data_IF_138101691965
#
_entry.id   IF_138101691965
#
_cell.length_a   1.000
_cell.length_b   1.000
_cell.length_c   1.000
_cell.angle_alpha   90.00
_cell.angle_beta   90.00
_cell.angle_gamma   90.00
#
_symmetry.space_group_name_H-M   'P 1'
#
loop_
_entity.id
_entity.type
_entity.pdbx_description
1 polymer ?
#
# COMPACT_ATOMS: atom_id res chain seq x y z
N UNK A 1 0.33 6.90 -6.73
CA UNK A 1 -0.05 6.90 -5.55
C UNK A 1 -1.11 8.53 -5.91
N UNK A 2 -2.13 8.87 -5.21
CA UNK A 2 -3.16 9.94 -4.98
C UNK A 2 -2.49 11.08 -4.78
N UNK A 3 -1.20 10.78 -4.11
CA UNK A 3 -0.72 12.00 -3.34
C UNK A 3 -0.32 13.32 -4.87
N UNK A 4 1.20 14.44 -4.22
CA UNK A 4 1.62 15.18 -4.69
C UNK A 4 2.21 14.35 -5.75
N UNK A 5 3.45 13.81 -6.02
CA UNK A 5 4.25 13.38 -7.12
C UNK A 5 3.17 12.01 -7.90
N UNK A 6 2.00 11.98 -7.56
CA UNK A 6 1.25 11.00 -8.65
C UNK A 6 2.37 9.42 -8.48
N UNK A 7 2.15 9.34 -10.02
CA UNK A 7 2.33 8.11 -10.59
C UNK A 7 3.50 8.23 -11.65
N UNK A 8 4.40 7.64 -11.44
CA UNK A 8 5.86 7.71 -12.59
C UNK A 8 5.33 6.36 -13.19
N UNK A 9 5.49 6.90 -14.74
CA UNK A 9 5.10 6.06 -15.76
C UNK A 9 6.15 5.29 -16.24
N UNK A 10 7.75 5.74 -16.06
CA UNK A 10 9.11 5.10 -16.37
C UNK A 10 9.00 3.64 -15.31
N UNK A 11 8.84 3.56 -14.17
CA UNK A 11 8.59 3.08 -12.64
C UNK A 11 7.79 1.69 -13.22
N UNK A 12 6.16 2.19 -13.62
CA UNK A 12 5.14 1.18 -13.98
C UNK A 12 5.81 0.67 -14.79
N UNK A 13 6.25 1.20 -16.24
CA UNK A 13 6.58 0.24 -17.44
C UNK A 13 7.77 -0.46 -16.62
N UNK A 14 8.55 0.06 -16.23
CA UNK A 14 9.85 -1.50 -15.69
C UNK A 14 9.69 -2.42 -14.77
N UNK A 15 8.59 -2.00 -13.73
CA UNK A 15 8.41 -3.01 -12.35
C UNK A 15 7.17 -3.52 -12.68
N UNK A 16 5.68 -3.34 -12.93
CA UNK A 16 4.78 -3.54 -13.22
C UNK A 16 4.56 -4.81 -13.73
N UNK A 17 5.33 -4.87 -14.86
CA UNK A 17 5.15 -6.43 -15.80
C UNK A 17 6.00 -7.46 -14.74
N UNK A 18 6.98 -6.78 -14.28
CA UNK A 18 7.96 -7.89 -12.78
C UNK A 18 6.89 -8.43 -11.71
N UNK A 19 6.40 -7.34 -11.60
CA UNK A 19 5.65 -7.50 -10.41
C UNK A 19 4.29 -8.65 -10.84
N UNK A 20 3.60 -8.52 -11.69
CA UNK A 20 2.63 -9.59 -12.53
C UNK A 20 3.26 -10.72 -12.67
N UNK A 21 4.65 -10.99 -13.57
CA UNK A 21 5.06 -12.30 -13.58
C UNK A 21 5.74 -13.06 -13.04
N UNK A 22 6.45 -12.33 -11.64
CA UNK A 22 6.51 -13.02 -10.43
C UNK A 22 5.68 -13.10 -9.28
N UNK A 23 4.19 -12.57 -9.22
CA UNK A 23 3.64 -12.73 -8.31
C UNK A 23 3.68 -12.17 -7.18
N UNK A 24 4.06 -10.97 -6.82
CA UNK A 24 4.35 -9.66 -6.34
C UNK A 24 3.42 -9.55 -5.72
N UNK A 25 2.97 -9.58 -4.48
CA UNK A 25 1.44 -9.86 -3.52
C UNK A 25 1.44 -8.35 -2.88
N UNK A 26 2.38 -7.35 -2.34
CA UNK A 26 2.79 -6.15 -1.81
C UNK A 26 3.83 -5.66 -2.37
N UNK A 27 3.87 -4.25 -2.92
CA UNK A 27 4.81 -3.20 -2.91
C UNK A 27 5.00 -2.33 -2.12
N UNK A 28 5.71 -1.72 -1.28
CA UNK A 28 5.86 -0.81 -0.39
C UNK A 28 7.12 0.06 -0.48
N UNK A 29 6.22 1.52 -0.42
CA UNK A 29 7.25 2.71 -1.19
C UNK A 29 7.01 3.93 0.39
N UNK A 30 7.81 4.55 -0.14
CA UNK A 30 7.35 5.97 0.99
C UNK A 30 7.57 7.13 -0.11
N UNK A 31 8.15 8.12 0.28
CA UNK A 31 8.44 9.39 -0.43
C UNK A 31 7.09 10.73 -0.70
N UNK A 32 6.32 10.34 -1.09
CA UNK A 32 4.86 10.83 -0.72
C UNK A 32 4.62 10.49 1.26
N UNK A 33 4.63 12.10 1.46
CA UNK A 33 4.27 12.12 3.13
C UNK A 33 3.03 12.22 3.46
N UNK A 34 2.59 11.05 3.41
CA UNK A 34 1.39 10.38 3.74
C UNK A 34 1.13 8.75 3.72
N UNK A 35 0.09 8.19 3.84
CA UNK A 35 -0.73 6.95 3.66
C UNK A 35 -1.05 6.49 2.83
N UNK A 36 -1.26 5.92 1.95
CA UNK A 36 -2.03 4.95 0.92
C UNK A 36 -2.17 3.03 0.76
N UNK A 37 -3.25 3.06 0.65
CA UNK A 37 -3.59 1.56 -0.13
C UNK A 37 -4.18 1.57 -0.88
N UNK A 38 -3.31 0.75 -2.25
CA UNK A 38 -4.50 0.54 -3.52
C UNK A 38 -5.59 -0.74 -2.97
N UNK A 39 -6.32 -0.95 -3.83
CA UNK A 39 -6.85 -1.80 -4.25
C UNK A 39 -5.77 -3.42 -5.10
N UNK A 40 -5.42 -4.32 -5.48
CA UNK A 40 -5.36 -4.75 -6.19
C UNK A 40 -4.79 -4.75 -7.48
N UNK A 41 -3.82 -4.04 -8.12
CA UNK A 41 -3.84 -3.76 -9.52
C UNK A 41 -2.88 -5.28 -10.13
N UNK A 42 -3.23 -5.45 -10.95
CA UNK A 42 -2.76 -7.28 -11.82
C UNK A 42 -2.12 -8.30 -10.57
N UNK A 43 -3.26 -8.29 -9.22
CA UNK A 43 -2.29 -9.27 -7.82
C UNK A 43 -1.81 -8.57 -7.48
N UNK A 44 -1.18 -7.21 -7.65
CA UNK A 44 -0.34 -6.60 -6.35
C UNK A 44 -1.15 -5.12 -5.71
N UNK A 45 -0.63 -5.13 -4.71
CA UNK A 45 -1.23 -4.04 -3.51
C UNK A 45 0.04 -3.23 -3.18
N UNK A 46 -0.40 -2.01 -3.77
CA UNK A 46 1.10 -0.77 -3.61
C UNK A 46 0.45 -0.23 -2.22
N UNK A 47 1.52 0.06 -1.47
CA UNK A 47 1.37 0.48 -0.22
C UNK A 47 2.28 2.04 0.14
N UNK A 48 1.71 2.96 0.16
CA UNK A 48 2.67 3.96 0.29
C UNK A 48 2.80 4.27 2.50
N UNK A 49 4.24 4.31 2.85
CA UNK A 49 4.26 4.53 3.79
C UNK A 49 5.25 5.89 4.45
N UNK A 50 4.45 6.57 3.95
CA UNK A 50 5.80 7.77 4.28
C UNK A 50 5.44 9.14 5.10
N UNK A 51 4.29 8.57 6.00
CA UNK A 51 3.64 9.26 6.70
C UNK A 51 4.65 9.17 8.41
N UNK A 52 5.95 8.63 8.43
CA UNK A 52 6.64 8.74 9.20
C UNK A 52 7.63 10.14 10.17
N UNK A 53 7.19 11.21 9.71
CA UNK A 53 7.64 11.86 10.53
C UNK A 53 8.09 13.57 9.54
N UNK A 54 8.35 13.24 8.44
CA UNK A 54 8.66 14.85 7.41
C UNK A 54 6.64 15.21 7.29
N UNK A 55 6.94 17.03 7.06
CA UNK A 55 5.90 17.39 6.84
C UNK A 55 5.29 16.96 5.74
N UNK A 56 3.71 16.79 6.56
CA UNK A 56 2.87 15.26 5.70
C UNK A 56 2.17 16.88 4.74
N UNK A 57 1.62 15.45 3.54
CA UNK A 57 1.57 16.03 2.27
C UNK A 57 -0.30 15.26 2.37
N UNK A 58 -0.75 16.34 1.71
CA UNK A 58 -2.38 16.00 1.46
C UNK A 58 -2.14 15.08 0.11
N UNK A 59 -3.73 14.17 0.69
CA UNK A 59 -3.72 13.07 -0.47
C UNK A 59 -4.84 12.97 -0.50
N UNK A 60 -5.11 12.50 -1.81
CA UNK A 60 -6.77 12.18 -2.95
C UNK A 60 -7.25 10.82 -2.61
N UNK A 61 -7.72 10.62 -3.67
CA UNK A 61 -8.25 9.01 -3.79
C UNK A 61 -8.57 8.93 -5.37
N UNK A 62 -8.83 7.84 -6.16
CA UNK A 62 -8.64 7.39 -7.53
C UNK A 62 -9.24 5.95 -7.28
N UNK A 63 -9.38 6.13 -8.47
CA UNK A 63 -10.08 4.27 -8.65
C UNK A 63 -9.60 3.26 -7.90
N UNK A 64 -8.27 3.19 -7.90
CA UNK A 64 -7.59 2.04 -7.64
C UNK A 64 -6.90 2.51 -5.82
N UNK A 65 -7.43 3.24 -5.10
CA UNK A 65 -7.46 3.62 -3.63
C UNK A 65 -8.30 2.71 -2.80
N UNK A 66 -7.81 1.97 -1.87
CA UNK A 66 -8.40 1.48 -1.29
C UNK A 66 -8.60 2.20 -0.04
N UNK A 67 -7.61 2.84 0.67
CA UNK A 67 -7.21 3.37 1.93
C UNK A 67 -6.60 4.95 1.53
N UNK A 68 -6.69 5.86 2.02
CA UNK A 68 -5.51 6.88 2.17
C UNK A 68 -5.82 8.25 3.29
N UNK A 69 -4.95 8.19 4.09
CA UNK A 69 -4.72 9.21 5.27
C UNK A 69 -3.77 10.43 5.17
N UNK A 70 -3.84 11.49 5.61
CA UNK A 70 -2.94 12.29 5.85
C UNK A 70 -2.39 12.50 7.58
N UNK A 71 -2.52 11.73 7.86
CA UNK A 71 -1.71 11.47 9.66
C UNK A 71 -0.63 10.59 9.92
N UNK A 72 0.25 11.55 10.79
CA UNK A 72 1.55 10.55 10.67
C UNK A 72 0.94 9.10 11.78
N UNK A 73 2.00 8.43 11.61
CA UNK A 73 2.56 7.27 11.89
C UNK A 73 2.99 6.29 11.44
N UNK A 74 3.13 5.07 11.60
CA UNK A 74 3.58 3.94 10.34
C UNK A 74 2.33 2.48 10.03
N UNK A 75 3.32 2.25 9.46
CA UNK A 75 2.84 0.75 9.08
C UNK A 75 3.27 -0.51 9.37
N UNK A 76 2.08 -1.66 9.68
CA UNK A 76 2.90 -2.41 10.43
C UNK A 76 1.86 -3.87 9.51
N UNK A 77 3.02 -5.04 8.98
CA UNK A 77 2.65 -5.64 8.10
C UNK A 77 2.77 -7.33 8.90
N UNK A 78 1.51 -8.10 9.06
CA UNK A 78 1.92 -9.51 9.72
C UNK A 78 1.52 -10.57 8.84
N UNK A 79 2.16 -11.40 8.66
CA UNK A 79 2.54 -12.39 8.09
C UNK A 79 1.65 -14.07 8.65
N UNK A 80 0.67 -14.50 7.73
CA UNK A 80 -0.20 -16.09 8.43
C UNK A 80 0.34 -17.12 7.31
N UNK A 81 -0.03 -18.44 7.49
CA UNK A 81 -0.10 -19.16 6.66
C UNK A 81 -0.76 -18.81 5.71
N UNK A 82 -1.80 -17.87 5.56
CA UNK A 82 -2.77 -17.96 4.45
C UNK A 82 -3.15 -16.40 4.14
N UNK A 83 -2.95 -15.76 4.47
CA UNK A 83 -2.83 -14.01 4.23
C UNK A 83 -1.62 -13.44 4.43
N UNK A 84 -1.33 -11.97 4.24
CA UNK A 84 -0.88 -11.24 4.95
C UNK A 84 -1.92 -9.98 5.17
N UNK A 85 -1.21 -9.29 6.29
CA UNK A 85 -2.51 -8.54 7.18
C UNK A 85 -1.92 -6.92 7.17
N UNK A 86 -2.03 -6.09 6.38
CA UNK A 86 -1.42 -4.50 6.40
C UNK A 86 -2.26 -3.54 7.44
N UNK A 87 -1.53 -3.22 8.44
CA UNK A 87 -2.08 -2.09 9.18
C UNK A 87 -1.54 -0.67 8.77
N UNK A 88 -2.55 0.36 8.76
CA UNK A 88 -2.09 1.83 9.15
C UNK A 88 -2.56 2.20 10.31
N UNK A 89 -1.27 2.72 11.20
CA UNK A 89 -1.80 3.39 12.33
C UNK A 89 -0.89 4.67 12.36
N UNK A 90 -1.45 5.42 13.65
CA UNK A 90 -1.63 6.67 13.54
C UNK A 90 -0.55 6.36 14.78
N UNK A 91 0.06 7.95 15.12
CA UNK A 91 1.47 8.61 16.23
C UNK A 91 1.40 7.64 17.99
N UNK A 92 -0.29 7.66 18.12
CA UNK A 92 -0.80 6.87 19.57
C UNK A 92 -0.57 5.27 19.34
N UNK A 93 -0.71 4.55 17.69
CA UNK A 93 -0.60 3.34 17.93
C UNK A 93 -2.26 3.45 17.61
N UNK A 94 -3.47 3.84 17.40
CA UNK A 94 -4.61 3.52 17.11
C UNK A 94 -4.31 3.34 15.77
N UNK A 95 -5.30 2.43 15.34
CA UNK A 95 -5.21 1.82 13.64
C UNK A 95 -6.33 2.20 12.77
N UNK A 96 -6.31 2.88 12.09
CA UNK A 96 -7.49 3.81 10.76
C UNK A 96 -7.56 2.71 9.44
N UNK A 97 -6.63 1.89 9.20
CA UNK A 97 -6.65 1.13 8.16
C UNK A 97 -6.53 -0.30 8.57
N UNK A 98 -7.59 -0.95 7.93
CA UNK A 98 -6.76 -2.46 7.69
C UNK A 98 -6.65 -3.10 6.12
N UNK A 99 -6.16 -4.08 5.90
CA UNK A 99 -6.30 -4.58 4.43
C UNK A 99 -5.71 -5.83 4.74
N UNK A 100 -6.59 -7.10 3.93
CA UNK A 100 -5.97 -8.22 3.88
C UNK A 100 -5.37 -8.64 2.32
N UNK A 101 -4.18 -9.47 2.12
CA UNK A 101 -4.38 -9.89 0.91
C UNK A 101 -4.06 -11.50 1.02
N UNK A 102 -5.26 -12.22 0.94
CA UNK A 102 -5.27 -13.63 0.74
C UNK A 102 -4.18 -14.56 -0.06
N UNK A 103 -3.26 -15.46 0.67
CA UNK A 103 -2.31 -16.12 -0.10
C UNK A 103 -3.01 -17.27 -1.21
N UNK A 104 -1.85 -16.95 -2.21
CA UNK A 104 -3.26 -17.34 -3.34
C UNK A 104 -3.33 -19.30 -3.61
N UNK A 105 -3.02 -19.94 -2.61
CA UNK A 105 -2.84 -21.20 -2.41
C UNK A 105 -4.16 -21.31 -1.51
N UNK A 106 -4.39 -20.30 -0.76
CA UNK A 106 -5.44 -20.63 0.44
C UNK A 106 -7.15 -20.39 -0.59
N UNK A 107 -6.98 -19.65 -1.89
CA UNK A 107 -8.26 -19.73 -2.69
C UNK A 107 -8.93 -20.73 -3.06
N UNK A 108 -7.56 -22.20 -3.30
CA UNK A 108 -8.21 -23.74 -3.70
C UNK A 108 -8.16 -24.80 -3.21
N UNK A 109 -8.87 -24.51 -2.02
CA UNK A 109 -9.18 -25.17 -1.12
C UNK A 109 -10.83 -25.18 -0.58
#
# INVERSE_FOLDING_TARGET
SSGLYGTDPKMVKRFAPLFKQYGVQLYINGHEHNYERTQPIDGTVYLVTGHGGAHLRTVGSSDWTAHAESEFGFSAVALYSDRLEIQGLDSSGKMFDRGIIAHPKSLNT
#
